data_IF_100920502678
#
_entry.id   IF_100920502678
#
_cell.length_a   1.000
_cell.length_b   1.000
_cell.length_c   1.000
_cell.angle_alpha   90.00
_cell.angle_beta   90.00
_cell.angle_gamma   90.00
#
_symmetry.space_group_name_H-M   'P 1'
#
loop_
_entity.id
_entity.type
_entity.pdbx_description
1 polymer ?
#
# COMPACT_ATOMS: atom_id res chain seq x y z
N UNK A 1 -0.19 5.37 -4.72
CA UNK A 1 -0.83 3.78 -5.48
C UNK A 1 -1.86 4.48 -6.67
N UNK A 2 -1.93 3.91 -7.54
CA UNK A 2 -2.69 4.38 -8.92
C UNK A 2 -4.45 4.19 -8.59
N UNK A 3 -5.41 5.07 -8.83
CA UNK A 3 -6.37 5.21 -8.56
C UNK A 3 -7.37 3.63 -8.28
N UNK A 4 -7.19 3.03 -8.89
CA UNK A 4 -8.00 1.79 -8.54
C UNK A 4 -7.54 0.88 -7.74
N UNK A 5 -6.12 1.01 -7.27
CA UNK A 5 -5.32 0.06 -5.95
C UNK A 5 -5.57 1.53 -4.84
N UNK A 6 -5.67 2.22 -4.50
CA UNK A 6 -6.26 3.26 -3.73
C UNK A 6 -7.21 3.20 -3.04
N UNK A 7 -8.45 2.69 -3.74
CA UNK A 7 -9.87 2.03 -3.42
C UNK A 7 -9.55 0.54 -3.03
N UNK A 8 -8.68 -0.09 -3.26
CA UNK A 8 -8.82 -1.37 -2.64
C UNK A 8 -7.95 -1.20 -1.32
N UNK A 9 -6.94 -0.56 -1.09
CA UNK A 9 -6.14 -0.48 -0.22
C UNK A 9 -7.18 0.00 1.01
N UNK A 10 -7.74 1.24 0.75
CA UNK A 10 -9.20 1.22 2.07
C UNK A 10 -9.92 0.65 2.09
N UNK A 11 -10.25 -0.46 1.51
CA UNK A 11 -10.61 -1.52 1.82
C UNK A 11 -10.26 -2.49 2.62
N UNK A 12 -8.58 -2.68 2.91
CA UNK A 12 -7.93 -3.36 3.36
C UNK A 12 -7.24 -4.41 2.61
N UNK A 13 -7.05 -4.44 1.82
CA UNK A 13 -6.45 -5.25 0.59
C UNK A 13 -5.06 -4.38 0.44
N UNK A 14 -3.96 -5.78 0.47
CA UNK A 14 -2.94 -5.62 -0.02
C UNK A 14 -2.34 -4.97 -1.57
N UNK A 15 -1.58 -4.41 -1.78
CA UNK A 15 -0.90 -3.68 -3.08
C UNK A 15 -0.02 -4.79 -3.98
N UNK A 16 -0.72 -4.83 -4.70
CA UNK A 16 -0.53 -5.58 -5.89
C UNK A 16 0.62 -4.51 -7.10
N UNK A 17 1.86 -5.13 -7.87
CA UNK A 17 2.40 -4.56 -7.70
C UNK A 17 1.61 -3.53 -9.23
N UNK A 18 0.65 -4.22 -10.06
CA UNK A 18 -0.01 -3.32 -10.75
C UNK A 18 -0.41 -1.76 -10.15
N UNK A 19 -0.97 -2.06 -8.89
CA UNK A 19 -1.24 -0.29 -8.18
C UNK A 19 -0.30 0.37 -8.16
N UNK A 20 0.81 0.01 -8.22
CA UNK A 20 2.45 0.67 -7.71
C UNK A 20 2.54 1.78 -8.16
N UNK A 21 2.42 2.97 -8.01
CA UNK A 21 3.12 3.97 -8.84
C UNK A 21 4.38 4.30 -8.80
N UNK A 22 4.81 5.15 -7.44
CA UNK A 22 5.87 5.00 -6.79
C UNK A 22 6.30 4.60 -5.49
N UNK A 23 7.45 4.37 -5.63
CA UNK A 23 8.09 3.59 -4.34
C UNK A 23 9.35 4.30 -4.27
N UNK A 24 9.80 4.56 -2.77
CA UNK A 24 11.21 4.96 -2.38
C UNK A 24 12.66 4.34 -2.76
N UNK A 25 13.06 5.12 -3.56
CA UNK A 25 14.62 4.09 -3.82
C UNK A 25 15.18 3.40 -2.52
N UNK A 26 15.32 2.24 -2.59
CA UNK A 26 16.44 1.72 -1.55
C UNK A 26 15.75 1.21 -0.31
N UNK A 27 13.89 1.19 -0.70
CA UNK A 27 13.52 0.18 0.28
C UNK A 27 13.72 -1.26 0.37
N UNK A 28 14.16 -1.58 1.63
CA UNK A 28 14.71 -2.76 2.27
C UNK A 28 13.34 -3.99 1.76
N UNK A 29 13.38 -5.00 1.63
CA UNK A 29 12.03 -6.04 1.83
C UNK A 29 11.94 -6.13 3.53
N UNK A 30 10.56 -5.98 3.88
CA UNK A 30 9.87 -6.22 5.30
C UNK A 30 10.38 -4.72 5.85
N UNK A 31 10.49 -3.69 5.20
CA UNK A 31 10.83 -2.50 5.61
C UNK A 31 9.26 -1.52 5.76
N UNK A 32 8.85 -1.61 7.12
CA UNK A 32 7.65 -0.44 7.24
C UNK A 32 7.43 0.91 6.10
N UNK A 33 6.69 1.03 5.81
CA UNK A 33 6.12 1.82 4.78
C UNK A 33 4.97 2.81 5.16
N UNK A 34 5.07 4.18 4.76
CA UNK A 34 4.27 5.01 4.92
C UNK A 34 3.09 4.82 3.19
N UNK A 35 2.01 4.76 3.17
CA UNK A 35 0.52 4.28 2.12
C UNK A 35 0.63 5.95 1.40
N UNK A 36 0.94 6.21 0.37
CA UNK A 36 0.67 7.54 -0.28
C UNK A 36 -0.35 7.32 -1.44
N UNK A 37 -1.17 8.46 -1.48
CA UNK A 37 -1.95 8.46 -3.46
C UNK A 37 -0.97 9.10 -3.98
N UNK A 38 -1.57 9.24 -5.49
CA UNK A 38 -0.55 9.94 -6.46
C UNK A 38 -1.15 10.88 -6.22
N UNK A 39 -1.87 11.38 -5.25
CA UNK A 39 -1.92 13.49 -4.92
C UNK A 39 -0.89 13.50 -3.67
N UNK A 40 -0.05 12.51 -3.42
CA UNK A 40 0.42 12.64 -2.13
C UNK A 40 -0.47 12.73 -0.52
N UNK A 41 -1.50 12.21 -1.26
CA UNK A 41 -2.32 12.31 0.30
C UNK A 41 -1.75 10.54 1.23
N UNK A 42 -1.99 11.01 2.66
CA UNK A 42 -1.16 9.72 3.23
C UNK A 42 -2.18 8.95 3.88
N UNK A 43 -2.11 7.86 3.05
CA UNK A 43 -3.91 6.68 2.94
C UNK A 43 -3.55 5.84 3.84
N UNK A 44 -2.26 5.49 4.79
CA UNK A 44 -1.94 4.63 6.11
C UNK A 44 -0.38 3.81 5.99
N UNK A 45 -0.68 2.53 6.53
CA UNK A 45 0.56 2.22 7.10
C UNK A 45 0.53 0.36 6.20
N UNK A 46 1.86 0.09 5.89
CA UNK A 46 2.41 -1.03 5.23
C UNK A 46 3.36 -1.51 5.95
N UNK A 47 3.81 -2.60 5.09
CA UNK A 47 5.20 -3.32 5.06
C UNK A 47 5.60 -3.53 3.60
N UNK A 48 6.68 -3.54 3.41
CA UNK A 48 7.05 -4.39 1.67
C UNK A 48 7.34 -5.54 1.73
N UNK A 49 6.37 -6.22 0.83
CA UNK A 49 6.66 -7.40 0.45
C UNK A 49 7.74 -7.80 -0.09
N UNK A 50 8.63 -7.15 -0.93
CA UNK A 50 9.26 -7.04 -2.03
C UNK A 50 10.66 -5.61 -2.15
N UNK A 51 11.81 -5.57 -2.06
CA UNK A 51 12.85 -4.97 -1.97
C UNK A 51 12.25 -3.59 -3.42
N UNK A 52 12.82 -2.44 -3.06
CA UNK A 52 12.47 -1.18 -4.34
C UNK A 52 13.13 -2.08 -5.99
N UNK A 53 13.98 -3.03 -5.79
CA UNK A 53 15.12 -3.50 -7.11
C UNK A 53 13.69 -4.47 -7.27
N UNK A 54 13.64 -5.32 -6.73
CA UNK A 54 12.42 -6.49 -6.65
C UNK A 54 10.97 -6.40 -7.42
N UNK A 55 10.75 -5.08 -6.60
CA UNK A 55 8.96 -4.15 -6.89
C UNK A 55 9.66 -3.94 -8.51
N UNK A 56 10.40 -3.64 -9.40
CA UNK A 56 10.95 -3.25 -10.79
C UNK A 56 10.45 -4.16 -11.56
N UNK A 57 11.24 -5.89 -11.13
CA UNK A 57 11.17 -7.11 -12.23
C UNK A 57 9.40 -7.76 -11.84
N UNK A 58 9.13 -7.39 -10.62
CA UNK A 58 8.00 -8.35 -10.28
C UNK A 58 6.70 -8.53 -11.64
N UNK A 59 6.15 -9.11 -11.67
CA UNK A 59 4.54 -9.52 -12.52
C UNK A 59 3.50 -8.59 -12.08
N UNK A 60 2.94 -8.15 -12.62
CA UNK A 60 1.30 -7.31 -11.91
C UNK A 60 1.18 -7.78 -10.95
N UNK A 61 0.52 -9.05 -10.80
CA UNK A 61 -0.16 -9.79 -9.57
C UNK A 61 0.44 -9.90 -8.37
N UNK A 62 1.59 -9.60 -9.08
CA UNK A 62 3.00 -9.93 -7.25
C UNK A 62 2.50 -8.62 -6.18
N UNK A 63 2.09 -9.25 -4.77
CA UNK A 63 2.09 -8.59 -4.13
C UNK A 63 3.29 -7.54 -3.93
N UNK A 64 3.11 -6.47 -3.65
CA UNK A 64 4.47 -5.58 -3.35
C UNK A 64 4.33 -5.29 -2.10
N UNK A 65 3.66 -5.32 -1.20
CA UNK A 65 3.24 -4.81 0.17
C UNK A 65 2.07 -5.16 0.71
N UNK A 66 2.56 -5.24 1.88
CA UNK A 66 1.25 -6.16 3.24
C UNK A 66 0.65 -4.65 3.54
N UNK A 67 -1.17 -4.50 3.66
CA UNK A 67 -1.60 -3.79 4.37
C UNK A 67 -1.37 -4.01 6.12
N UNK A 68 -1.39 -3.17 6.53
CA UNK A 68 -1.22 -2.75 8.24
C UNK A 68 -2.23 -2.24 8.34
N UNK A 69 -2.35 -1.26 7.77
CA UNK A 69 -3.49 0.13 8.46
C UNK A 69 -3.61 1.20 7.34
N UNK A 70 -5.14 1.36 7.32
CA UNK A 70 -5.68 2.72 6.42
C UNK A 70 -6.57 3.45 6.61
N UNK A 71 -7.15 4.34 6.37
CA UNK A 71 -7.79 5.76 6.91
C UNK A 71 -9.39 5.09 6.34
N UNK A 72 -9.59 4.33 5.63
CA UNK A 72 -10.57 3.51 5.25
C UNK A 72 -11.75 2.75 6.59
N UNK A 73 -10.41 2.44 7.63
CA UNK A 73 -11.34 2.08 8.64
C UNK A 73 -12.07 2.98 9.46
N UNK A 74 -11.56 4.63 9.19
CA UNK A 74 -12.33 5.50 10.17
C UNK A 74 -14.46 5.46 9.92
N UNK A 75 -14.55 4.30 8.37
CA UNK A 75 -15.84 4.63 7.84
C UNK A 75 -16.43 3.19 7.98
N UNK A 76 -15.60 2.30 7.80
CA UNK A 76 -15.88 1.35 7.93
C UNK A 76 -16.05 0.43 9.63
N UNK A 77 -15.60 0.75 10.66
CA UNK A 77 -15.17 0.22 12.05
C UNK A 77 -15.20 1.38 12.94
N UNK A 78 -15.90 2.14 12.65
CA UNK A 78 -16.52 3.55 13.21
C UNK A 78 -17.30 2.85 14.95
N UNK A 79 -17.60 1.98 14.97
CA UNK A 79 -18.21 1.38 15.62
C UNK A 79 -17.42 1.24 16.94
N UNK A 80 -16.55 0.73 16.70
CA UNK A 80 -15.25 0.04 17.46
C UNK A 80 -14.03 0.97 17.32
N UNK A 81 -14.11 1.91 17.30
CA UNK A 81 -12.61 2.85 16.87
C UNK A 81 -13.20 3.96 18.98
N UNK A 82 -13.92 2.99 19.38
CA UNK A 82 -14.05 4.04 21.03
C UNK A 82 -13.06 4.06 21.59
#
# INVERSE_FOLDING_TARGET
LKPNAEQQFLYGNHVLKSGLGRITEGTPQYQGVIVYSMNDLPLGFGVAAKSALDCRMADPMTIVMFHQADIGEYLRNEDNLT
#
